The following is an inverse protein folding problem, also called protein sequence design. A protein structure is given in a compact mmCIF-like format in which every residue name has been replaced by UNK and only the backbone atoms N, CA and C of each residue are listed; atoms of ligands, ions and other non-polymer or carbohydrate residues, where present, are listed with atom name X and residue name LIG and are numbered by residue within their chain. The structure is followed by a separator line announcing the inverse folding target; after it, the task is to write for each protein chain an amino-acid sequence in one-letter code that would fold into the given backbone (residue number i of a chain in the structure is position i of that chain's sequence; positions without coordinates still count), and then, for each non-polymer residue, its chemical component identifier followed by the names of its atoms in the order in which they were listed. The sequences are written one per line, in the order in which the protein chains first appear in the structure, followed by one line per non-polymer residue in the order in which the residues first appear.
data_IF_772668304899
#
_entry.id   IF_772668304899
#
_cell.length_a   1.000
_cell.length_b   1.000
_cell.length_c   1.000
_cell.angle_alpha   90.00
_cell.angle_beta   90.00
_cell.angle_gamma   90.00
#
_symmetry.space_group_name_H-M   'P 1'
#
loop_
_entity.id
_entity.type
_entity.pdbx_description
1 polymer ?
#
# COMPACT_ATOMS: atom_id res chain seq x y z
N UNK A 1 13.54 -12.26 20.02
CA UNK A 1 13.08 -13.63 19.49
C UNK A 1 14.33 -14.62 19.47
N UNK A 2 14.67 -14.49 18.15
CA UNK A 2 15.55 -15.57 17.77
C UNK A 2 16.81 -15.42 18.65
N UNK A 3 17.43 -14.31 18.93
CA UNK A 3 18.19 -13.72 20.06
C UNK A 3 18.38 -14.41 21.69
N UNK A 4 17.45 -14.05 21.67
CA UNK A 4 16.57 -14.53 23.05
C UNK A 4 16.05 -15.91 23.07
N UNK A 5 15.99 -16.84 22.05
CA UNK A 5 15.29 -18.01 21.87
C UNK A 5 14.25 -18.83 22.02
N UNK A 6 13.48 -17.62 21.84
CA UNK A 6 12.08 -17.54 21.74
C UNK A 6 11.51 -18.13 20.74
N UNK A 7 10.14 -19.02 20.33
CA UNK A 7 9.77 -19.70 19.47
C UNK A 7 8.57 -18.82 18.47
N UNK A 8 9.07 -17.35 18.43
CA UNK A 8 8.21 -16.70 17.60
C UNK A 8 8.88 -15.99 16.47
N UNK A 9 8.12 -16.44 15.28
CA UNK A 9 8.52 -15.85 13.64
C UNK A 9 7.53 -14.35 13.24
N UNK A 10 8.66 -13.18 13.20
CA UNK A 10 8.25 -11.80 12.81
C UNK A 10 8.15 -11.76 11.82
N UNK A 11 6.65 -11.05 10.95
CA UNK A 11 6.62 -11.04 9.12
C UNK A 11 6.51 -9.51 9.05
N UNK A 12 7.69 -8.75 8.46
CA UNK A 12 6.81 -7.28 7.78
C UNK A 12 6.34 -7.43 6.78
N UNK A 13 5.08 -6.91 6.74
CA UNK A 13 3.94 -7.12 5.21
C UNK A 13 4.37 -5.63 4.86
N UNK A 14 4.81 -5.64 3.31
CA UNK A 14 4.80 -4.07 2.69
C UNK A 14 3.92 -4.53 1.40
N UNK A 15 2.32 -4.23 1.44
CA UNK A 15 1.10 -4.18 0.44
C UNK A 15 1.80 -2.63 -0.88
N UNK A 16 1.03 -3.39 -1.95
CA UNK A 16 0.75 -2.20 -2.87
C UNK A 16 -0.63 -1.87 -2.53
N UNK A 17 -1.21 -0.87 -3.36
CA UNK A 17 -2.58 -1.10 -3.67
C UNK A 17 -3.52 -2.07 -3.81
N UNK A 18 -3.71 -2.18 -2.63
CA UNK A 18 -5.16 -3.36 -2.71
C UNK A 18 -6.25 -2.72 -2.75
N UNK A 19 -7.41 -3.25 -3.68
CA UNK A 19 -8.50 -2.79 -3.87
C UNK A 19 -9.63 -3.72 -2.77
N UNK A 20 -9.68 -2.74 -1.21
CA UNK A 20 -10.00 -2.86 -0.49
C UNK A 20 -11.26 -1.37 -0.56
N UNK A 21 -12.21 -1.38 0.27
CA UNK A 21 -12.97 -0.04 0.51
C UNK A 21 -12.15 1.16 1.38
N UNK A 22 -11.22 1.15 1.61
CA UNK A 22 -10.18 1.87 2.08
C UNK A 22 -10.46 3.65 2.01
N UNK A 23 -10.38 3.83 0.52
CA UNK A 23 -10.32 4.90 -0.04
C UNK A 23 -11.61 5.66 0.33
N UNK A 24 -12.96 5.01 0.25
CA UNK A 24 -14.39 5.39 0.39
C UNK A 24 -14.72 5.35 2.21
N UNK A 25 -14.09 4.47 3.04
CA UNK A 25 -14.30 4.44 4.53
C UNK A 25 -13.64 5.71 4.50
N UNK A 26 -12.38 6.09 4.32
CA UNK A 26 -11.55 7.07 4.76
C UNK A 26 -12.52 8.97 4.58
N UNK A 27 -13.10 9.16 3.50
CA UNK A 27 -13.69 9.56 3.67
C UNK A 27 -15.14 9.84 4.65
N UNK A 28 -15.74 8.77 4.81
CA UNK A 28 -16.87 8.71 5.76
C UNK A 28 -16.42 8.66 7.18
N UNK A 29 -14.91 8.16 7.48
CA UNK A 29 -14.63 8.03 9.00
C UNK A 29 -14.16 9.66 8.95
N UNK A 30 -13.83 10.58 7.78
CA UNK A 30 -13.65 12.16 8.16
C UNK A 30 -14.40 12.44 8.24
N UNK A 31 -15.04 12.86 7.86
CA UNK A 31 -17.04 13.07 8.37
C UNK A 31 -17.08 13.04 9.48
N UNK A 32 -16.84 11.89 10.26
CA UNK A 32 -17.91 11.13 11.41
C UNK A 32 -16.90 11.77 12.35
N UNK A 33 -15.39 12.37 12.13
CA UNK A 33 -14.54 13.05 13.08
C UNK A 33 -14.91 15.00 12.88
N UNK A 34 -16.08 15.12 12.39
CA UNK A 34 -16.56 16.83 12.00
C UNK A 34 -15.74 17.18 11.54
N UNK A 35 -14.41 16.63 9.93
CA UNK A 35 -14.28 17.27 9.41
C UNK A 35 -14.91 17.95 7.93
N UNK A 36 -14.75 18.51 7.33
CA UNK A 36 -15.33 18.63 5.63
C UNK A 36 -14.19 18.25 5.06
N UNK A 37 -14.61 16.63 3.95
CA UNK A 37 -13.98 16.95 2.99
C UNK A 37 -14.17 17.35 1.69
N UNK A 38 -13.23 18.07 0.63
CA UNK A 38 -13.75 19.15 -0.21
C UNK A 38 -14.62 18.08 -1.38
N UNK A 39 -14.95 18.98 -2.53
CA UNK A 39 -14.93 18.26 -3.65
C UNK A 39 -13.60 17.43 -4.02
N UNK A 40 -12.89 18.04 -3.94
CA UNK A 40 -11.53 17.59 -4.41
C UNK A 40 -10.82 16.73 -3.45
N UNK A 41 -11.09 16.07 -2.27
CA UNK A 41 -10.97 14.91 -1.72
C UNK A 41 -11.71 13.56 -2.16
N UNK A 42 -12.62 13.75 -2.25
CA UNK A 42 -13.58 12.86 -2.92
C UNK A 42 -13.23 12.61 -3.98
N UNK A 43 -13.02 13.33 -5.25
CA UNK A 43 -12.41 12.85 -6.13
C UNK A 43 -11.09 12.33 -6.51
N UNK A 44 -10.50 12.64 -5.18
CA UNK A 44 -9.13 12.07 -5.18
C UNK A 44 -9.41 10.67 -4.70
N UNK A 45 -10.24 10.28 -3.61
CA UNK A 45 -10.54 9.26 -3.09
C UNK A 45 -10.97 7.91 -4.26
N UNK A 46 -11.87 8.63 -5.00
CA UNK A 46 -12.43 8.08 -6.20
C UNK A 46 -11.20 7.77 -7.63
N UNK A 47 -10.45 7.96 -7.64
CA UNK A 47 -9.38 7.94 -8.52
C UNK A 47 -7.87 6.87 -7.95
N UNK A 48 -7.94 7.31 -6.80
CA UNK A 48 -7.18 6.34 -5.55
C UNK A 48 -7.86 4.93 -5.42
N UNK A 49 -9.31 4.77 -5.43
CA UNK A 49 -9.88 3.32 -5.60
C UNK A 49 -9.83 2.62 -6.52
N UNK A 50 -10.35 3.55 -7.65
CA UNK A 50 -10.08 3.05 -9.48
C UNK A 50 -8.84 2.66 -10.00
N UNK A 51 -8.14 3.48 -10.15
CA UNK A 51 -6.64 3.36 -10.46
C UNK A 51 -5.43 3.17 -9.74
N UNK A 52 -5.14 3.48 -8.69
CA UNK A 52 -4.40 2.59 -7.74
C UNK A 52 -4.72 1.34 -6.66
N UNK A 53 -5.64 1.44 -6.31
CA UNK A 53 -6.39 0.03 -5.65
C UNK A 53 -6.09 -0.86 -6.48
N UNK A 54 -6.11 -2.20 -7.09
CA UNK A 54 -5.56 -2.91 -8.40
C UNK A 54 -5.39 -4.38 -7.99
N UNK A 55 -4.68 -4.87 -6.78
CA UNK A 55 -4.41 -6.18 -6.43
C UNK A 55 -5.65 -6.50 -5.76
N UNK A 56 -6.12 -8.04 -5.78
CA UNK A 56 -6.86 -8.63 -5.69
C UNK A 56 -7.33 -8.47 -3.83
N UNK A 57 -8.11 -8.23 -2.79
CA UNK A 57 -8.04 -8.55 -1.67
C UNK A 57 -7.77 -10.40 -1.38
N UNK A 58 -8.18 -11.15 -1.72
CA UNK A 58 -8.16 -12.49 -1.55
C UNK A 58 -6.79 -13.37 -2.02
N UNK A 59 -6.47 -12.68 -3.23
CA UNK A 59 -5.24 -12.69 -3.38
C UNK A 59 -4.31 -11.99 -2.53
N UNK A 60 -4.16 -11.06 -2.32
CA UNK A 60 -3.45 -10.35 -1.71
C UNK A 60 -3.40 -11.28 -0.14
N UNK A 61 -4.01 -11.59 0.57
CA UNK A 61 -4.63 -12.62 2.08
C UNK A 61 -3.70 -13.68 1.43
N UNK A 62 -4.02 -14.13 0.68
CA UNK A 62 -3.13 -15.23 0.30
C UNK A 62 -1.77 -15.52 -0.08
N UNK A 63 -1.27 -14.20 -0.02
CA UNK A 63 0.27 -13.92 -0.56
C UNK A 63 1.00 -13.68 0.93
N UNK A 64 0.35 -13.41 1.67
CA UNK A 64 0.63 -12.68 3.34
C UNK A 64 0.60 -14.28 3.90
N UNK A 65 -0.74 -14.85 4.16
CA UNK A 65 -0.44 -16.34 4.82
C UNK A 65 0.26 -17.43 4.56
N UNK A 66 1.24 -16.88 2.84
CA UNK A 66 1.75 -18.25 2.59
C UNK A 66 3.40 -17.76 3.00
N UNK A 67 3.05 -16.53 3.00
CA UNK A 67 4.46 -15.88 3.20
C UNK A 67 5.07 -16.08 5.05
N UNK A 68 3.51 -15.65 5.70
CA UNK A 68 4.10 -15.91 7.33
C UNK A 68 4.08 -17.66 7.31
N UNK A 69 3.42 -18.37 7.12
CA UNK A 69 3.96 -20.23 6.56
C UNK A 69 5.21 -20.29 6.83
N UNK A 70 5.63 -19.52 5.40
CA UNK A 70 7.23 -20.06 5.12
C UNK A 70 8.00 -19.10 5.52
N UNK A 71 7.70 -18.48 7.29
CA UNK A 71 8.50 -17.74 7.72
C UNK A 71 9.37 -16.85 7.46
N UNK A 72 8.80 -16.22 6.35
CA UNK A 72 9.43 -15.31 5.24
C UNK A 72 9.39 -13.71 6.60
N UNK A 73 10.80 -13.35 7.10
CA UNK A 73 10.83 -11.94 7.57
C UNK A 73 9.87 -10.79 6.79
N UNK A 74 10.25 -10.64 5.58
CA UNK A 74 9.43 -9.76 4.78
C UNK A 74 8.61 -10.57 3.36
N UNK A 75 7.25 -9.65 3.42
CA UNK A 75 6.54 -9.65 2.13
C UNK A 75 6.00 -8.60 1.63
N UNK A 76 6.22 -8.63 0.40
CA UNK A 76 6.10 -7.52 -0.87
C UNK A 76 4.77 -8.05 -1.28
N UNK A 77 3.51 -7.14 -1.24
CA UNK A 77 2.23 -7.60 -1.75
C UNK A 77 2.26 -7.01 -3.35
N UNK A 78 2.26 -7.59 -4.19
CA UNK A 78 2.12 -6.83 -5.96
C UNK A 78 3.15 -6.21 -6.58
N UNK A 79 2.73 -6.22 -7.92
CA UNK A 79 3.85 -6.07 -8.58
C UNK A 79 4.43 -4.49 -8.50
N UNK A 80 3.62 -3.27 -8.10
CA UNK A 80 3.95 -2.10 -7.56
C UNK A 80 4.85 -2.17 -6.43
N UNK A 81 4.65 -2.63 -5.70
CA UNK A 81 5.23 -2.56 -4.01
C UNK A 81 6.77 -3.43 -4.41
N UNK A 82 6.83 -3.93 -5.22
CA UNK A 82 8.21 -4.99 -5.82
C UNK A 82 8.61 -3.99 -6.89
N UNK A 83 8.22 -3.03 -7.50
CA UNK A 83 8.66 -2.42 -8.24
C UNK A 83 9.24 -1.21 -7.44
N UNK A 84 8.44 -0.84 -6.44
CA UNK A 84 8.74 0.51 -5.68
C UNK A 84 10.01 0.16 -4.69
N UNK A 85 10.12 -1.16 -4.15
CA UNK A 85 11.46 -1.50 -3.57
C UNK A 85 12.72 -1.56 -4.10
N UNK A 86 12.53 -1.97 -6.10
CA UNK A 86 13.63 -2.24 -6.55
C UNK A 86 14.24 -0.53 -7.11
N UNK A 87 13.11 -0.01 -7.02
CA UNK A 87 13.27 1.56 -7.34
C UNK A 87 14.25 2.33 -6.19
N UNK A 88 13.98 2.23 -5.15
CA UNK A 88 14.23 2.60 -4.28
C UNK A 88 16.05 1.97 -3.64
N UNK A 89 16.17 0.69 -3.75
CA UNK A 89 17.50 0.34 -3.78
C UNK A 89 18.62 0.76 -4.44
N UNK A 90 17.72 0.63 -6.45
CA UNK A 90 18.53 0.87 -7.32
C UNK A 90 18.99 2.38 -7.14
N UNK A 91 17.65 3.63 -6.88
CA UNK A 91 17.82 4.74 -7.16
C UNK A 91 17.61 6.24 -5.48
N UNK A 92 18.53 5.24 -4.68
CA UNK A 92 17.96 6.07 -2.89
C UNK A 92 17.96 7.31 -2.86
N UNK A 93 18.75 8.25 -3.97
CA UNK A 93 18.71 10.00 -4.08
C UNK A 93 17.12 10.26 -5.12
N UNK A 94 16.84 9.43 -6.27
CA UNK A 94 15.79 10.25 -6.92
C UNK A 94 14.36 9.62 -6.82
N UNK A 95 14.17 8.67 -6.00
CA UNK A 95 13.07 7.76 -6.21
C UNK A 95 12.22 8.97 -5.73
N UNK A 96 11.75 9.70 -4.71
CA UNK A 96 11.40 10.68 -4.64
C UNK A 96 10.79 11.61 -5.21
N UNK A 97 11.46 11.92 -6.09
CA UNK A 97 11.09 12.59 -7.57
C UNK A 97 10.76 12.03 -8.48
N UNK A 98 10.86 10.73 -9.21
CA UNK A 98 9.72 9.71 -9.70
C UNK A 98 8.72 9.62 -9.08
N UNK A 99 7.90 8.96 -7.86
CA UNK A 99 7.17 9.29 -7.06
C UNK A 99 6.25 10.07 -7.40
N UNK A 100 6.84 11.69 -6.80
CA UNK A 100 6.18 12.64 -7.10
C UNK A 100 5.31 13.10 -8.55
N UNK A 101 6.52 12.73 -9.25
CA UNK A 101 5.99 12.75 -10.88
C UNK A 101 5.35 11.83 -11.47
N UNK A 102 4.98 10.62 -10.73
CA UNK A 102 4.08 9.72 -10.94
C UNK A 102 2.55 10.10 -10.46
N UNK A 103 2.71 10.51 -9.29
CA UNK A 103 1.60 11.08 -8.67
C UNK A 103 0.70 12.40 -9.11
N UNK A 104 1.70 13.47 -9.87
CA UNK A 104 1.18 14.77 -10.79
C UNK A 104 0.28 13.71 -11.51
N UNK A 105 0.67 13.00 -12.91
CA UNK A 105 0.55 12.80 -13.25
C UNK A 105 -0.97 11.57 -13.56
N UNK A 106 -0.87 10.71 -11.98
CA UNK A 106 -2.44 10.03 -11.57
C UNK A 106 -3.59 10.98 -11.20
N UNK A 107 -3.08 11.72 -10.62
CA UNK A 107 -4.06 12.88 -10.47
C UNK A 107 -4.61 13.84 -10.99
N UNK A 108 -3.59 14.06 -12.14
CA UNK A 108 -4.28 14.84 -13.24
C UNK A 108 -4.92 14.01 -14.74
N UNK A 109 -4.88 13.00 -14.71
CA UNK A 109 -6.10 12.25 -15.32
C UNK A 109 -7.04 11.80 -14.50
#
# INVERSE_FOLDING_TARGET
MAFANHPVTVTCVHPGGVKTNMAVNAIAAAESQGLEPTAADRARAKVVNDKVLKMDPAKAARIIVDGIEAKRPRILVGTDAKITDLLVRLMPRRYTNFVVALNHRLLAA
#
